data_IF_459823471058
#
_entry.id   IF_459823471058
#
_cell.length_a   1.000
_cell.length_b   1.000
_cell.length_c   1.000
_cell.angle_alpha   90.00
_cell.angle_beta   90.00
_cell.angle_gamma   90.00
#
_symmetry.space_group_name_H-M   'P 1'
#
loop_
_entity.id
_entity.type
_entity.pdbx_description
1 polymer ?
#
# COMPACT_ATOMS: atom_id res chain seq x y z
N UNK A 1 -21.49 3.89 1.08
CA UNK A 1 -20.96 3.08 0.23
C UNK A 1 -21.69 1.37 0.58
N UNK A 2 -22.16 0.80 0.19
CA UNK A 2 -22.88 0.15 0.34
C UNK A 2 -22.72 -1.34 -0.09
N UNK A 3 -21.74 -1.31 -1.20
CA UNK A 3 -21.35 -2.28 -1.93
C UNK A 3 -19.72 -2.11 -1.57
N UNK A 4 -19.00 -3.64 -1.55
CA UNK A 4 -17.27 -3.80 -1.22
C UNK A 4 -16.93 -3.28 -3.23
N UNK A 5 -17.59 -2.84 -4.35
CA UNK A 5 -17.47 -2.81 -5.40
C UNK A 5 -17.31 -0.94 -4.66
N UNK A 6 -18.26 -0.13 -4.06
CA UNK A 6 -18.15 1.05 -4.04
C UNK A 6 -16.66 1.29 -3.25
N UNK A 7 -16.36 0.73 -2.22
CA UNK A 7 -15.13 0.79 -1.57
C UNK A 7 -13.80 0.77 -2.50
N UNK A 8 -13.64 -0.61 -2.99
CA UNK A 8 -12.43 -0.87 -4.26
C UNK A 8 -12.60 0.82 -5.38
N UNK A 9 -13.65 1.46 -5.61
CA UNK A 9 -13.32 2.92 -6.32
C UNK A 9 -13.27 3.69 -5.58
N UNK A 10 -13.55 3.76 -3.90
CA UNK A 10 -13.13 5.08 -3.80
C UNK A 10 -11.61 4.83 -2.88
N UNK A 11 -11.31 3.82 -2.56
CA UNK A 11 -9.52 3.80 -2.85
C UNK A 11 -8.92 3.73 -3.63
N UNK A 12 -9.33 3.47 -5.09
CA UNK A 12 -9.12 3.89 -6.64
C UNK A 12 -8.90 5.37 -6.63
N UNK A 13 -10.11 6.20 -6.70
CA UNK A 13 -10.21 7.51 -6.48
C UNK A 13 -9.33 8.47 -5.19
N UNK A 14 -8.98 8.20 -4.24
CA UNK A 14 -8.05 7.98 -3.28
C UNK A 14 -6.47 8.28 -3.96
N UNK A 15 -6.04 6.78 -4.22
CA UNK A 15 -5.11 6.57 -4.92
C UNK A 15 -4.61 7.60 -5.99
N UNK A 16 -5.66 7.97 -7.15
CA UNK A 16 -5.19 8.47 -8.31
C UNK A 16 -5.32 10.13 -7.98
N UNK A 17 -5.80 10.30 -6.44
CA UNK A 17 -5.60 12.12 -6.16
C UNK A 17 -4.46 11.98 -5.64
N UNK A 18 -3.43 11.08 -4.99
CA UNK A 18 -2.37 10.89 -4.25
C UNK A 18 -1.22 11.18 -5.27
N UNK A 19 -1.58 10.48 -6.89
CA UNK A 19 -0.74 10.82 -7.53
C UNK A 19 -0.49 12.09 -8.58
N UNK A 20 -1.91 12.46 -8.51
CA UNK A 20 -1.97 14.11 -8.90
C UNK A 20 -1.03 14.89 -8.20
N UNK A 21 -0.99 14.86 -6.65
CA UNK A 21 -0.42 15.35 -5.40
C UNK A 21 0.84 15.13 -5.79
N UNK A 22 1.35 13.96 -5.78
CA UNK A 22 3.14 13.96 -5.95
C UNK A 22 3.10 14.63 -7.29
N UNK A 23 2.79 14.98 -8.70
CA UNK A 23 3.17 15.52 -9.63
C UNK A 23 2.95 17.20 -9.01
N UNK A 24 1.97 17.44 -8.76
CA UNK A 24 2.01 18.98 -7.85
C UNK A 24 3.13 19.26 -6.88
N UNK A 25 3.15 18.05 -6.34
CA UNK A 25 4.56 18.80 -5.63
C UNK A 25 6.15 18.43 -6.33
N UNK A 26 6.66 18.37 -7.45
CA UNK A 26 7.19 17.48 -8.26
C UNK A 26 8.06 16.57 -8.16
N UNK A 27 7.04 15.38 -7.65
CA UNK A 27 7.90 14.43 -7.41
C UNK A 27 7.39 13.16 -8.84
N UNK A 28 7.64 13.17 -10.03
CA UNK A 28 7.30 12.53 -10.90
C UNK A 28 7.45 10.95 -11.01
N UNK A 29 8.56 10.24 -10.25
CA UNK A 29 9.35 9.15 -9.56
C UNK A 29 7.74 8.86 -8.92
N UNK A 30 8.29 9.02 -7.80
CA UNK A 30 6.94 8.94 -7.10
C UNK A 30 5.55 8.77 -7.56
N UNK A 31 4.97 9.73 -8.16
CA UNK A 31 3.80 9.47 -9.37
C UNK A 31 3.77 8.23 -10.10
N UNK A 32 4.43 8.22 -10.63
CA UNK A 32 4.39 6.88 -11.74
C UNK A 32 4.55 5.44 -11.12
N UNK A 33 5.51 5.00 -9.81
CA UNK A 33 5.23 4.22 -9.15
C UNK A 33 4.04 3.68 -8.08
N UNK A 34 3.77 5.39 -7.86
CA UNK A 34 2.49 5.38 -7.31
C UNK A 34 1.20 4.92 -7.94
N UNK A 35 1.00 5.09 -9.03
CA UNK A 35 0.23 4.65 -10.47
C UNK A 35 0.33 3.12 -10.72
N UNK A 36 1.40 2.69 -10.73
CA UNK A 36 1.27 1.59 -11.29
C UNK A 36 0.65 0.36 -10.21
N UNK A 37 1.44 1.18 -8.46
CA UNK A 37 0.76 -0.06 -7.92
C UNK A 37 -0.16 0.06 -7.29
N UNK A 38 -1.27 1.15 -7.20
CA UNK A 38 -2.53 1.62 -7.26
C UNK A 38 -3.56 0.74 -8.79
N UNK A 39 -2.76 0.82 -9.73
CA UNK A 39 -3.71 -0.13 -10.65
C UNK A 39 -3.83 -1.73 -10.25
N UNK A 40 -2.07 -2.20 -9.69
CA UNK A 40 -2.47 -3.34 -9.40
C UNK A 40 -3.59 -4.19 -8.01
N UNK A 41 -2.80 -2.83 -7.31
CA UNK A 41 -4.15 -3.05 -6.13
C UNK A 41 -5.59 -3.24 -6.53
N UNK A 42 -6.22 -2.27 -7.36
CA UNK A 42 -7.31 -2.18 -7.77
C UNK A 42 -7.66 -3.70 -8.77
N UNK A 43 -6.85 -3.72 -9.54
CA UNK A 43 -6.93 -5.22 -10.19
C UNK A 43 -7.41 -6.62 -9.25
N UNK A 44 -6.41 -6.40 -8.66
CA UNK A 44 -6.50 -7.40 -7.14
C UNK A 44 -7.58 -7.55 -6.63
N UNK A 45 -8.10 -6.70 -5.90
CA UNK A 45 -9.33 -5.77 -5.33
C UNK A 45 -10.82 -6.23 -5.80
N UNK A 46 -10.65 -5.61 -7.11
CA UNK A 46 -11.93 -6.10 -8.07
C UNK A 46 -12.05 -7.43 -8.63
N UNK A 47 -10.88 -8.46 -8.55
CA UNK A 47 -10.96 -9.89 -8.75
C UNK A 47 -11.31 -10.26 -7.67
N UNK A 48 -10.76 -9.52 -6.19
CA UNK A 48 -11.55 -10.05 -4.70
C UNK A 48 -12.77 -10.28 -4.08
N UNK A 49 -13.29 -9.42 -4.92
CA UNK A 49 -14.68 -8.53 -4.66
C UNK A 49 -15.55 -9.16 -5.30
N UNK A 50 -15.63 -9.00 -6.73
CA UNK A 50 -16.42 -8.81 -8.10
C UNK A 50 -17.27 -10.55 -7.95
N UNK A 51 -17.12 -11.51 -7.06
CA UNK A 51 -17.62 -12.93 -6.56
C UNK A 51 -18.24 -13.12 -5.73
N UNK A 52 -18.04 -12.10 -4.33
CA UNK A 52 -18.65 -11.52 -2.97
C UNK A 52 -19.28 -10.73 -2.55
N UNK A 53 -20.58 -11.17 -2.71
CA UNK A 53 -21.65 -10.82 -2.33
C UNK A 53 -21.47 -11.25 -0.34
N UNK A 54 -20.98 -9.97 0.38
CA UNK A 54 -21.52 -10.05 1.58
C UNK A 54 -22.42 -9.46 2.30
N UNK A 55 -23.15 -9.82 2.68
CA UNK A 55 -24.40 -9.58 3.25
C UNK A 55 -24.25 -8.83 4.44
N UNK A 56 -24.17 -7.32 4.34
CA UNK A 56 -23.86 -6.49 5.10
C UNK A 56 -24.62 -6.64 6.94
N UNK A 57 -24.46 -7.18 7.63
CA UNK A 57 -25.04 -7.76 9.15
C UNK A 57 -25.37 -6.41 9.57
N UNK A 58 -26.13 -6.01 9.50
CA UNK A 58 -27.28 -4.66 10.17
C UNK A 58 -27.64 -5.60 11.74
N UNK A 59 -25.95 -5.54 12.20
CA UNK A 59 -26.39 -5.94 13.56
C UNK A 59 -27.16 -4.45 14.89
N UNK A 60 -27.58 -4.57 15.37
CA UNK A 60 -28.35 -3.35 16.32
C UNK A 60 -27.53 -2.40 16.70
N UNK A 61 -26.43 -2.48 16.41
CA UNK A 61 -24.66 -1.51 17.11
C UNK A 61 -24.74 -0.55 15.74
N UNK A 62 -25.36 -0.59 15.01
CA UNK A 62 -24.97 0.59 13.78
C UNK A 62 -24.57 2.17 13.84
N UNK A 63 -25.32 2.75 15.38
CA UNK A 63 -25.27 4.05 16.16
C UNK A 63 -23.83 3.35 16.97
N UNK A 64 -23.68 2.53 17.34
CA UNK A 64 -22.12 2.38 17.82
C UNK A 64 -21.20 2.29 17.36
N UNK A 65 -21.33 1.73 15.95
CA UNK A 65 -19.62 1.60 15.14
C UNK A 65 -20.06 2.95 14.42
N UNK A 66 -20.89 3.66 13.86
CA UNK A 66 -20.86 4.94 13.40
C UNK A 66 -20.35 5.85 14.57
N UNK A 67 -20.77 6.02 15.64
CA UNK A 67 -19.61 6.90 16.13
C UNK A 67 -18.54 6.21 16.57
N UNK A 68 -18.00 5.27 16.41
CA UNK A 68 -16.83 4.22 17.22
C UNK A 68 -15.91 5.11 15.90
N UNK A 69 -16.57 4.68 14.47
CA UNK A 69 -15.80 5.67 13.17
C UNK A 69 -15.64 7.18 13.37
N UNK A 70 -16.81 7.66 13.79
CA UNK A 70 -16.68 9.35 14.23
C UNK A 70 -15.74 9.87 14.71
N UNK A 71 -15.53 9.22 15.54
CA UNK A 71 -14.71 9.39 16.96
C UNK A 71 -13.12 8.90 16.52
N UNK A 72 -13.06 7.93 15.76
CA UNK A 72 -11.62 7.73 15.09
C UNK A 72 -11.50 8.67 14.17
N UNK A 73 -12.43 9.11 13.08
CA UNK A 73 -12.60 9.95 12.60
C UNK A 73 -11.34 11.49 13.28
N UNK A 74 -12.61 11.79 13.89
CA UNK A 74 -11.48 12.95 14.36
C UNK A 74 -10.89 12.88 14.99
N UNK A 75 -10.52 12.09 16.05
CA UNK A 75 -8.75 11.96 16.83
C UNK A 75 -8.08 11.66 15.46
N UNK A 76 -8.11 11.07 14.51
CA UNK A 76 -7.25 10.88 13.12
C UNK A 76 -7.15 12.13 13.19
N UNK A 77 -8.00 12.87 12.79
CA UNK A 77 -8.02 14.57 11.77
C UNK A 77 -7.44 15.60 13.04
N UNK A 78 -7.68 15.14 14.39
CA UNK A 78 -6.77 15.81 15.35
C UNK A 78 -5.37 15.61 15.72
N UNK A 79 -5.05 14.84 15.54
CA UNK A 79 -3.63 14.56 15.50
C UNK A 79 -3.06 14.90 14.36
N UNK A 80 -3.44 14.41 12.70
CA UNK A 80 -2.78 15.07 11.73
C UNK A 80 -2.32 16.76 11.74
N UNK A 81 -3.84 17.19 12.04
CA UNK A 81 -3.65 18.68 11.96
C UNK A 81 -2.39 19.06 12.90
N UNK A 82 -2.51 18.63 13.94
CA UNK A 82 -1.22 18.76 14.62
C UNK A 82 0.12 18.95 14.54
N UNK A 83 0.19 17.24 13.89
CA UNK A 83 1.32 16.55 13.17
C UNK A 83 1.66 18.14 12.15
N UNK A 84 0.97 18.03 11.40
CA UNK A 84 1.03 19.15 10.03
C UNK A 84 0.85 20.96 10.44
N UNK A 85 0.89 21.38 11.96
CA UNK A 85 2.23 22.50 12.93
C UNK A 85 3.36 22.33 13.06
N UNK A 86 3.65 21.28 13.20
CA UNK A 86 4.88 21.00 14.00
C UNK A 86 6.33 20.99 12.67
N UNK A 87 5.34 20.35 11.38
CA UNK A 87 6.20 20.59 10.17
C UNK A 87 6.69 22.02 9.54
N UNK A 88 7.81 21.92 9.12
CA UNK A 88 8.60 23.46 8.47
C UNK A 88 7.70 23.91 7.54
N UNK A 89 8.14 24.98 7.33
CA UNK A 89 7.28 25.73 5.95
C UNK A 89 7.63 24.64 4.73
N UNK A 90 6.95 24.69 3.92
CA UNK A 90 6.66 23.76 2.55
C UNK A 90 7.80 24.45 1.54
N UNK A 91 8.80 23.40 1.42
CA UNK A 91 9.99 23.54 0.61
C UNK A 91 10.94 24.03 1.51
N UNK A 92 10.91 24.08 2.75
CA UNK A 92 12.05 24.26 3.85
C UNK A 92 12.87 22.95 3.96
N UNK A 93 14.29 23.17 3.65
CA UNK A 93 15.27 22.04 3.42
C UNK A 93 15.48 21.06 4.79
N UNK A 94 14.46 19.98 5.54
CA UNK A 94 14.87 19.47 6.81
C UNK A 94 15.98 18.68 6.56
N UNK A 95 16.39 17.81 5.81
CA UNK A 95 17.45 16.77 5.52
C UNK A 95 18.77 17.41 5.33
N UNK A 96 19.82 17.27 6.75
CA UNK A 96 21.18 17.88 6.13
C UNK A 96 21.77 17.57 5.04
N UNK A 97 21.35 16.12 4.77
CA UNK A 97 22.20 15.00 3.75
C UNK A 97 21.85 15.72 2.31
N UNK A 98 20.56 16.30 2.29
CA UNK A 98 20.02 16.68 1.22
C UNK A 98 20.84 17.14 -0.22
N UNK A 99 21.24 18.62 0.66
CA UNK A 99 22.84 19.55 0.41
C UNK A 99 23.98 18.40 -0.57
N UNK A 100 24.40 17.40 -0.39
CA UNK A 100 25.36 16.86 -0.66
C UNK A 100 24.55 15.50 -1.65
N UNK A 101 23.38 15.39 -1.65
CA UNK A 101 22.64 14.41 -2.82
C UNK A 101 22.64 15.56 -4.20
N UNK A 102 22.38 16.39 -3.83
CA UNK A 102 21.67 17.10 -5.17
C UNK A 102 23.34 18.04 -5.69
N UNK A 103 24.43 18.19 -5.16
CA UNK A 103 25.71 18.53 -5.56
C UNK A 103 26.40 17.45 -6.27
N UNK A 104 26.94 16.58 -5.18
CA UNK A 104 27.69 15.60 -5.38
C UNK A 104 26.88 14.15 -6.41
N UNK A 105 25.84 14.24 -6.60
CA UNK A 105 24.55 13.11 -7.29
C UNK A 105 25.81 12.90 -7.88
N UNK A 106 25.49 13.47 -9.00
CA UNK A 106 25.95 13.41 -10.40
C UNK A 106 27.65 12.62 -10.43
N UNK A 107 28.04 13.38 -9.73
CA UNK A 107 29.47 13.22 -9.99
C UNK A 107 30.32 12.47 -9.11
N UNK A 108 29.32 11.62 -8.05
CA UNK A 108 29.59 10.27 -6.75
C UNK A 108 29.38 8.99 -7.77
N UNK A 109 27.61 8.79 -8.14
CA UNK A 109 27.28 7.80 -8.70
C UNK A 109 27.12 8.13 -10.00
N UNK A 110 27.05 9.13 -10.63
CA UNK A 110 27.10 9.01 -12.82
C UNK A 110 25.51 9.23 -12.85
N UNK A 111 25.06 9.45 -11.94
CA UNK A 111 23.19 9.19 -12.41
C UNK A 111 22.42 10.62 -12.51
N UNK A 112 22.32 10.86 -13.97
CA UNK A 112 21.57 11.98 -14.10
C UNK A 112 20.27 12.22 -13.48
N UNK A 113 19.83 11.48 -12.97
CA UNK A 113 18.69 11.00 -11.84
C UNK A 113 18.80 10.87 -10.62
N UNK A 114 18.88 12.00 -9.65
CA UNK A 114 18.99 12.27 -7.90
C UNK A 114 17.95 11.39 -7.64
N UNK A 115 16.98 11.37 -8.12
CA UNK A 115 16.06 9.77 -6.77
C UNK A 115 16.97 8.73 -6.96
N UNK A 116 16.78 8.48 -8.21
CA UNK A 116 17.94 7.13 -8.89
C UNK A 116 19.29 7.09 -8.36
N UNK A 117 20.23 8.02 -7.91
CA UNK A 117 21.31 8.62 -7.34
C UNK A 117 21.10 7.99 -5.93
N UNK A 118 19.93 8.54 -5.60
CA UNK A 118 19.90 8.54 -3.80
C UNK A 118 19.44 6.42 -3.62
N UNK A 119 18.58 6.23 -4.21
CA UNK A 119 18.14 4.96 -3.91
C UNK A 119 18.87 4.11 -4.09
N UNK A 120 19.65 4.06 -5.65
CA UNK A 120 20.85 2.72 -6.19
C UNK A 120 22.22 2.89 -5.40
N UNK A 121 22.61 4.15 -5.06
CA UNK A 121 23.69 4.43 -4.16
C UNK A 121 23.68 4.38 -3.25
N UNK A 122 23.95 6.03 -2.74
CA UNK A 122 23.86 6.22 -1.45
C UNK A 122 22.90 5.57 -0.20
N UNK A 123 21.86 4.84 -0.88
CA UNK A 123 20.56 3.88 -0.01
C UNK A 123 20.70 2.96 -0.73
N UNK A 124 21.38 2.37 -1.50
CA UNK A 124 21.01 1.26 -2.19
C UNK A 124 21.02 -0.16 -0.87
N UNK A 125 21.57 -0.08 0.46
CA UNK A 125 21.16 -1.33 0.99
C UNK A 125 20.02 -1.34 2.02
N UNK A 126 18.93 0.08 1.92
CA UNK A 126 17.54 0.38 2.23
C UNK A 126 16.93 -0.47 0.74
N UNK A 127 17.30 0.00 -0.21
CA UNK A 127 16.54 -0.54 -1.18
C UNK A 127 16.77 -2.29 -1.94
N UNK A 128 17.79 -2.57 -1.39
CA UNK A 128 17.72 -4.36 -0.96
C UNK A 128 17.55 -4.88 -0.46
N UNK A 129 17.15 -3.96 1.00
CA UNK A 129 16.10 -5.03 1.90
C UNK A 129 14.80 -4.73 1.24
N UNK A 130 14.30 -3.40 0.78
CA UNK A 130 12.94 -3.70 0.46
C UNK A 130 12.50 -4.76 -0.57
N UNK A 131 13.55 -4.73 -1.94
CA UNK A 131 13.38 -5.83 -2.85
C UNK A 131 13.48 -7.25 -2.17
N UNK A 132 14.22 -7.05 -1.09
CA UNK A 132 14.27 -9.02 -0.25
C UNK A 132 12.90 -9.26 -0.03
N UNK A 133 12.22 -8.26 1.14
CA UNK A 133 10.98 -8.11 1.53
C UNK A 133 10.29 -8.63 0.12
N UNK A 134 10.32 -7.94 -0.92
CA UNK A 134 9.03 -8.34 -2.01
C UNK A 134 9.22 -9.17 -2.43
N UNK A 135 10.59 -9.75 -2.64
CA UNK A 135 10.90 -10.92 -3.07
C UNK A 135 10.07 -11.98 -1.88
N UNK A 136 10.02 -11.91 -0.87
CA UNK A 136 9.41 -12.85 0.19
C UNK A 136 8.31 -13.22 0.06
N UNK A 137 7.44 -11.78 -0.17
CA UNK A 137 6.28 -11.83 0.07
C UNK A 137 5.73 -12.29 -1.45
N UNK A 138 6.22 -12.86 -2.69
CA UNK A 138 6.08 -13.09 -3.75
C UNK A 138 6.42 -14.55 -3.47
N UNK A 139 7.56 -15.15 -3.03
CA UNK A 139 7.15 -16.64 -2.72
C UNK A 139 6.27 -16.98 -1.83
N UNK A 140 6.04 -15.97 -0.89
CA UNK A 140 4.99 -16.72 0.42
C UNK A 140 3.62 -16.88 -0.14
N UNK A 141 3.19 -15.51 -1.27
CA UNK A 141 1.79 -15.64 -2.27
C UNK A 141 2.02 -16.76 -3.03
N UNK A 142 3.08 -17.13 -3.63
CA UNK A 142 3.71 -18.52 -4.35
C UNK A 142 3.21 -20.16 -3.68
N UNK A 143 3.66 -19.65 -2.59
CA UNK A 143 3.41 -20.96 -1.33
C UNK A 143 1.93 -22.02 -1.20
N UNK A 144 1.11 -20.69 -0.39
CA UNK A 144 0.10 -19.91 -0.58
C UNK A 144 -1.08 -20.88 -1.79
N UNK A 145 -0.72 -20.30 -2.66
CA UNK A 145 -1.77 -20.53 -3.87
C UNK A 145 -1.23 -21.81 -4.07
N UNK A 146 -0.03 -22.38 -4.04
CA UNK A 146 0.20 -23.54 -4.90
C UNK A 146 -0.47 -25.13 -4.48
N UNK A 147 -1.35 -25.05 -5.24
CA UNK A 147 -2.55 -26.43 -5.20
C UNK A 147 -2.14 -28.04 -4.82
N UNK A 148 -0.81 -27.81 -4.84
CA UNK A 148 0.06 -29.59 -4.56
C UNK A 148 -0.08 -29.65 -3.27
N UNK A 149 -0.68 -29.14 -2.07
CA UNK A 149 -0.33 -29.49 -0.86
C UNK A 149 -1.54 -29.84 0.38
N UNK A 150 -2.97 -29.92 -0.63
CA UNK A 150 -4.05 -29.85 -0.32
C UNK A 150 -3.71 -31.97 -0.35
N UNK A 151 -3.31 -32.73 0.45
CA UNK A 151 -3.54 -34.03 0.85
C UNK A 151 -5.04 -34.24 0.53
N UNK A 152 -5.17 -35.05 -1.07
CA UNK A 152 -6.54 -35.72 -0.68
C UNK A 152 -6.83 -36.72 0.55
N UNK A 153 -8.04 -36.42 1.48
CA UNK A 153 -8.13 -37.03 2.58
C UNK A 153 -8.97 -37.93 1.14
N UNK A 154 -8.19 -39.53 1.44
CA UNK A 154 -9.20 -40.58 0.62
C UNK A 154 -9.73 -40.57 2.04
N UNK A 155 -11.06 -41.15 1.94
CA UNK A 155 -12.04 -41.79 2.77
C UNK A 155 -12.11 -43.38 2.14
N UNK A 156 -11.12 -43.59 3.42
CA UNK A 156 -11.49 -45.16 3.75
C UNK A 156 -11.92 -45.34 4.78
N UNK A 157 -12.64 -46.13 5.47
CA UNK A 157 -13.36 -47.29 5.44
C UNK A 157 -15.11 -47.10 5.92
N UNK A 158 -15.91 -47.43 4.97
CA UNK A 158 -16.97 -48.51 5.49
C UNK A 158 -16.67 -49.81 5.23
N UNK A 159 -15.92 -50.66 6.31
CA UNK A 159 -16.53 -52.09 6.25
C UNK A 159 -17.42 -52.27 7.29
N UNK A 160 -18.77 -52.87 6.77
CA UNK A 160 -19.38 -53.49 7.05
C UNK A 160 -18.67 -54.85 8.13
N UNK A 161 -19.74 -54.63 9.36
CA UNK A 161 -20.19 -55.69 10.16
C UNK A 161 -21.31 -55.93 10.95
N UNK A 162 -22.42 -56.16 10.74
CA UNK A 162 -23.59 -56.97 10.77
C UNK A 162 -24.05 -58.55 10.82
#
# INVERSE_FOLDING_TARGET
>A
MKDLLSAVIAVGAVGLGLSIVFLVLKAPDVAITQLVVEMLCLIILLRATLKKDLPFSTTGRWLLNTLITAGFIVVFLFVAIRAFKDLPEFGYPIMRVANIYLKEGLVKTGASNIVSSVILDFRAYDTLGETTVLFTAVIGVMAIVRRIGRKKKDEVVEEDDE
#
